data_IF_650026019719
#
_entry.id   IF_650026019719
#
_cell.length_a   1.000
_cell.length_b   1.000
_cell.length_c   1.000
_cell.angle_alpha   90.00
_cell.angle_beta   90.00
_cell.angle_gamma   90.00
#
_symmetry.space_group_name_H-M   'P 1'
#
loop_
_entity.id
_entity.type
_entity.pdbx_description
1 polymer ?
#
# COMPACT_ATOMS: atom_id res chain seq x y z
N UNK A 1 -12.21 30.31 -0.65
CA UNK A 1 -12.44 28.77 -1.15
C UNK A 1 -11.21 28.47 -1.87
N UNK A 2 -11.48 28.96 -3.21
CA UNK A 2 -10.55 28.33 -4.32
C UNK A 2 -9.33 28.35 -3.96
N UNK A 3 -8.62 29.41 -3.49
CA UNK A 3 -7.49 29.20 -2.85
C UNK A 3 -6.99 28.21 -2.41
N UNK A 4 -7.79 28.19 -0.89
CA UNK A 4 -7.40 27.33 -0.34
C UNK A 4 -7.53 25.23 -0.62
N UNK A 5 -8.34 25.05 -1.29
CA UNK A 5 -8.00 23.74 -2.09
C UNK A 5 -7.10 24.09 -2.98
N UNK A 6 -6.78 24.44 -3.89
CA UNK A 6 -5.58 24.90 -4.27
C UNK A 6 -4.36 24.57 -3.47
N UNK A 7 -4.12 25.59 -2.59
CA UNK A 7 -2.82 25.24 -1.56
C UNK A 7 -3.04 23.81 -1.39
N UNK A 8 -3.93 22.91 -0.48
CA UNK A 8 -4.31 21.66 -0.23
C UNK A 8 -3.73 20.46 -1.25
N UNK A 9 -4.08 20.69 -2.72
CA UNK A 9 -3.58 19.77 -3.15
C UNK A 9 -2.57 19.95 -3.85
N UNK A 10 -1.69 21.14 -4.00
CA UNK A 10 -0.16 20.99 -4.06
C UNK A 10 0.65 20.59 -2.78
N UNK A 11 0.36 21.19 -1.83
CA UNK A 11 1.28 20.22 -0.68
C UNK A 11 0.49 18.66 -0.33
N UNK A 12 -0.45 17.78 -1.27
CA UNK A 12 -0.44 16.90 -1.14
C UNK A 12 0.31 16.35 -2.45
N UNK A 13 0.42 17.20 -3.83
CA UNK A 13 1.29 16.37 -4.53
C UNK A 13 2.57 16.60 -4.57
N UNK A 14 3.14 17.33 -3.58
CA UNK A 14 4.25 17.42 -2.87
C UNK A 14 4.54 16.40 -2.12
N UNK A 15 3.83 16.23 -1.26
CA UNK A 15 4.16 14.57 -0.06
C UNK A 15 4.10 13.50 -1.04
N UNK A 16 3.42 13.35 -2.14
CA UNK A 16 3.51 12.03 -2.61
C UNK A 16 5.06 11.93 -3.47
N UNK A 17 5.24 13.02 -4.00
CA UNK A 17 6.37 13.32 -4.91
C UNK A 17 7.69 12.95 -3.74
N UNK A 18 7.74 13.45 -2.29
CA UNK A 18 8.84 13.66 -1.53
C UNK A 18 8.62 11.98 -1.15
N UNK A 19 7.69 11.60 -1.14
CA UNK A 19 7.31 9.91 -0.39
C UNK A 19 8.53 8.66 -1.47
N UNK A 20 7.62 9.10 -2.92
CA UNK A 20 8.26 8.86 -4.08
C UNK A 20 10.19 9.16 -3.94
N UNK A 21 10.59 10.51 -3.81
CA UNK A 21 11.82 10.57 -3.97
C UNK A 21 12.90 9.58 -2.58
N UNK A 22 12.25 10.07 -1.36
CA UNK A 22 12.80 9.63 -0.43
C UNK A 22 12.73 8.10 -0.12
N UNK A 23 12.02 7.33 -0.89
CA UNK A 23 11.59 5.51 -0.64
C UNK A 23 12.55 4.99 -2.29
N UNK A 24 12.88 5.85 -3.22
CA UNK A 24 13.85 5.50 -4.52
C UNK A 24 15.23 4.89 -4.31
N UNK A 25 15.62 5.62 -3.24
CA UNK A 25 16.75 4.47 -2.67
C UNK A 25 17.26 3.52 -2.52
N UNK A 26 15.69 2.84 -1.85
CA UNK A 26 15.53 1.74 -1.12
C UNK A 26 15.52 0.56 -2.38
N UNK A 27 15.01 0.80 -3.71
CA UNK A 27 14.97 0.05 -4.85
C UNK A 27 15.66 -0.82 -5.28
N UNK A 28 17.06 -0.10 -4.88
CA UNK A 28 18.25 -0.77 -4.96
C UNK A 28 19.20 -1.83 -4.61
N UNK A 29 18.08 -1.78 -3.21
CA UNK A 29 18.39 -2.78 -1.87
C UNK A 29 18.31 -3.96 -2.32
N UNK A 30 19.27 -4.97 -1.48
CA UNK A 30 18.72 -6.47 -1.91
C UNK A 30 17.36 -6.89 -0.88
N UNK A 31 17.02 -8.71 -1.27
CA UNK A 31 15.89 -9.28 -0.46
C UNK A 31 16.66 -8.42 0.72
N UNK A 32 15.36 -8.89 2.21
CA UNK A 32 16.16 -8.70 3.18
C UNK A 32 14.96 -9.65 4.09
N UNK A 33 15.85 -10.06 4.99
CA UNK A 33 15.30 -11.51 6.08
C UNK A 33 13.89 -12.07 5.65
N UNK A 34 12.62 -11.73 6.11
CA UNK A 34 11.49 -12.64 5.80
C UNK A 34 11.15 -12.96 3.94
N UNK A 35 11.79 -11.76 3.59
CA UNK A 35 11.83 -11.84 2.18
C UNK A 35 11.97 -13.26 1.49
N UNK A 36 13.12 -13.84 1.71
CA UNK A 36 14.03 -15.16 0.71
C UNK A 36 13.02 -16.54 1.51
N UNK A 37 12.94 -16.40 2.57
CA UNK A 37 12.00 -17.88 2.99
C UNK A 37 10.70 -17.84 2.00
N UNK A 38 10.43 -16.61 2.21
CA UNK A 38 8.97 -16.84 1.50
C UNK A 38 9.05 -16.02 -0.45
N UNK A 39 9.50 -15.33 -0.84
CA UNK A 39 8.99 -15.41 -2.38
C UNK A 39 10.61 -16.35 -3.27
N UNK A 40 11.39 -17.50 -2.90
CA UNK A 40 11.91 -18.12 -3.09
C UNK A 40 10.74 -19.17 -3.46
N UNK A 41 9.75 -19.36 -2.73
CA UNK A 41 8.82 -20.39 -2.87
C UNK A 41 7.84 -20.21 -4.55
N UNK A 42 8.46 -19.24 -5.33
CA UNK A 42 7.78 -19.00 -7.00
C UNK A 42 8.30 -19.52 -7.34
N UNK A 43 9.74 -19.61 -7.22
CA UNK A 43 10.39 -20.47 -8.31
C UNK A 43 10.48 -21.74 -7.89
N UNK A 44 9.93 -22.44 -6.53
CA UNK A 44 9.98 -23.75 -6.07
C UNK A 44 9.96 -25.32 -6.74
N UNK A 45 9.01 -24.86 -7.78
CA UNK A 45 8.23 -26.17 -8.93
C UNK A 45 8.60 -25.56 -9.67
N UNK A 46 10.17 -24.50 -10.53
CA UNK A 46 10.01 -23.71 -11.62
C UNK A 46 8.95 -22.42 -12.04
N UNK A 47 8.73 -21.71 -13.57
CA UNK A 47 8.15 -20.72 -13.68
C UNK A 47 6.65 -21.17 -13.29
N UNK A 48 5.94 -20.38 -12.61
CA UNK A 48 4.90 -20.07 -12.58
C UNK A 48 3.96 -19.51 -14.17
N UNK A 49 3.86 -20.65 -15.12
CA UNK A 49 3.24 -20.28 -16.73
C UNK A 49 2.35 -20.77 -16.69
N UNK A 50 1.48 -21.59 -15.59
CA UNK A 50 0.10 -22.60 -15.90
C UNK A 50 -0.66 -22.44 -14.78
N UNK A 51 -2.00 -22.69 -14.87
CA UNK A 51 -3.25 -23.00 -13.68
C UNK A 51 -2.89 -23.45 -12.47
N UNK A 52 -2.19 -24.93 -12.75
CA UNK A 52 -1.53 -26.07 -11.54
C UNK A 52 -0.66 -25.10 -10.87
N UNK A 53 0.57 -24.86 -11.30
CA UNK A 53 1.93 -24.33 -10.88
C UNK A 53 0.98 -22.70 -9.93
N UNK A 54 0.28 -21.96 -10.48
CA UNK A 54 -0.71 -20.65 -9.99
C UNK A 54 -1.19 -21.31 -8.75
N UNK A 55 -2.11 -22.15 -8.73
CA UNK A 55 -2.92 -22.57 -7.70
C UNK A 55 -1.95 -23.44 -6.80
N UNK A 56 -0.74 -24.37 -7.14
CA UNK A 56 0.00 -25.06 -6.16
C UNK A 56 0.85 -23.70 -5.58
N UNK A 57 1.32 -22.26 -5.91
CA UNK A 57 1.81 -21.59 -5.21
C UNK A 57 1.16 -20.91 -4.38
N UNK A 58 -0.07 -20.35 -5.01
CA UNK A 58 -1.06 -19.61 -3.87
C UNK A 58 -1.44 -20.53 -2.42
N UNK A 59 -1.53 -21.22 -2.52
CA UNK A 59 -1.97 -23.07 -2.05
C UNK A 59 -0.73 -23.04 -0.79
N UNK A 60 0.70 -22.82 -1.30
CA UNK A 60 1.60 -22.91 -0.16
C UNK A 60 1.78 -21.83 0.65
N UNK A 61 1.15 -20.78 0.44
CA UNK A 61 1.31 -19.56 1.26
C UNK A 61 0.37 -19.70 2.87
N UNK A 62 0.80 -20.45 3.76
CA UNK A 62 -0.19 -21.09 5.07
C UNK A 62 0.19 -19.86 6.13
N UNK A 63 -0.51 -19.19 6.18
CA UNK A 63 -0.63 -18.48 7.75
C UNK A 63 -2.15 -18.38 8.58
N UNK A 64 -2.60 -19.28 8.22
CA UNK A 64 -4.21 -19.17 8.85
C UNK A 64 -5.22 -19.97 7.70
N UNK A 65 -6.24 -20.36 8.53
CA UNK A 65 -7.42 -20.86 7.61
C UNK A 65 -7.60 -20.74 5.94
N UNK A 66 -6.95 -19.49 5.85
CA UNK A 66 -7.01 -18.62 4.15
C UNK A 66 -6.40 -18.68 3.45
N UNK A 67 -4.79 -19.10 4.16
CA UNK A 67 -3.67 -18.31 3.57
C UNK A 67 -3.31 -17.05 3.59
N UNK A 68 -2.77 -16.88 2.52
CA UNK A 68 -2.71 -15.12 1.74
C UNK A 68 -2.71 -14.75 0.45
N UNK A 69 -3.76 -15.77 -0.02
CA UNK A 69 -4.04 -15.72 -1.64
C UNK A 69 -3.43 -14.33 -2.57
N UNK A 70 -4.24 -13.46 -1.98
CA UNK A 70 -4.11 -12.09 -2.76
C UNK A 70 -2.19 -11.57 -2.80
N UNK A 71 -1.74 -11.81 -1.35
CA UNK A 71 -0.02 -11.27 -0.90
C UNK A 71 0.24 -11.89 -2.12
N UNK A 72 0.31 -13.15 -2.04
CA UNK A 72 1.06 -13.96 -2.56
C UNK A 72 0.54 -13.81 -4.31
N UNK A 73 -0.52 -13.87 -4.94
CA UNK A 73 -0.98 -13.32 -6.58
C UNK A 73 -0.05 -12.02 -6.37
N UNK A 74 -0.11 -10.83 -5.64
CA UNK A 74 0.71 -9.78 -5.82
C UNK A 74 1.84 -9.75 -6.43
N UNK A 75 2.32 -10.61 -5.93
CA UNK A 75 4.19 -11.23 -6.06
C UNK A 75 3.87 -11.22 -7.94
N UNK A 76 3.09 -12.39 -8.53
CA UNK A 76 3.06 -12.68 -9.48
C UNK A 76 3.15 -11.09 -10.45
N UNK A 77 2.72 -10.69 -10.23
CA UNK A 77 2.76 -8.86 -10.82
C UNK A 77 4.27 -8.57 -11.41
N UNK A 78 5.23 -8.97 -9.94
CA UNK A 78 6.58 -8.42 -10.13
C UNK A 78 7.99 -9.81 -10.87
N UNK A 79 7.31 -11.07 -10.47
CA UNK A 79 7.83 -12.04 -10.84
C UNK A 79 7.46 -13.47 -10.99
N UNK A 80 7.21 -14.40 -11.86
CA UNK A 80 6.60 -15.29 -11.78
C UNK A 80 7.77 -16.96 -11.67
N UNK A 81 8.93 -16.43 -11.74
CA UNK A 81 10.34 -17.60 -10.95
C UNK A 81 11.30 -17.11 -10.10
N UNK A 82 11.82 -17.91 -9.58
CA UNK A 82 12.73 -16.99 -8.57
C UNK A 82 14.58 -18.11 -9.13
N UNK A 83 15.35 -17.01 -9.06
CA UNK A 83 16.09 -15.83 -8.26
C UNK A 83 15.08 -14.67 -9.33
N UNK A 84 14.39 -13.81 -8.60
CA UNK A 84 14.45 -12.62 -9.15
C UNK A 84 14.59 -10.81 -8.47
N UNK A 85 14.66 -10.28 -9.37
CA UNK A 85 15.28 -8.99 -9.33
C UNK A 85 14.65 -8.31 -7.71
N UNK A 86 15.09 -8.09 -6.76
CA UNK A 86 14.15 -6.86 -5.72
C UNK A 86 13.55 -5.56 -6.29
N UNK A 87 13.92 -5.17 -7.77
CA UNK A 87 13.67 -4.00 -7.81
C UNK A 87 12.33 -3.56 -8.47
N UNK A 88 11.66 -4.51 -8.86
CA UNK A 88 10.09 -5.12 -9.65
C UNK A 88 9.24 -4.87 -7.99
N UNK A 89 9.27 -5.56 -7.08
CA UNK A 89 8.97 -5.50 -6.03
C UNK A 89 8.83 -4.88 -5.13
N UNK A 90 9.76 -4.09 -4.99
CA UNK A 90 9.43 -2.79 -4.20
C UNK A 90 8.94 -1.50 -4.96
N UNK A 91 9.48 -1.74 -6.09
CA UNK A 91 8.35 -0.43 -7.18
C UNK A 91 7.53 -0.48 -6.79
N UNK A 92 6.55 -1.89 -6.75
CA UNK A 92 5.24 -1.78 -6.42
C UNK A 92 4.83 -1.33 -5.13
N UNK A 93 5.42 -2.51 -4.02
CA UNK A 93 5.33 -1.53 -2.68
C UNK A 93 5.35 0.04 -2.39
N UNK A 94 5.98 0.41 -3.11
CA UNK A 94 6.10 1.93 -3.20
C UNK A 94 4.91 2.69 -3.48
N UNK A 95 4.40 2.27 -4.80
CA UNK A 95 3.55 2.42 -5.50
C UNK A 95 1.63 2.07 -4.30
N UNK A 96 1.59 0.81 -3.86
CA UNK A 96 0.70 0.65 -2.90
C UNK A 96 0.98 1.72 -1.51
N UNK A 97 2.12 1.85 -1.06
CA UNK A 97 2.68 3.10 0.03
C UNK A 97 1.98 4.30 -0.58
N UNK A 98 1.80 4.71 -1.69
CA UNK A 98 1.39 6.04 -2.04
C UNK A 98 0.21 5.85 -2.11
N UNK A 99 -0.81 4.92 -2.63
CA UNK A 99 -2.03 4.69 -2.81
C UNK A 99 -3.01 4.85 -1.62
N UNK A 100 -2.16 4.37 -0.36
CA UNK A 100 -3.10 3.94 1.28
C UNK A 100 -2.95 5.59 1.20
N UNK A 101 -1.58 6.13 1.31
CA UNK A 101 -1.51 7.64 1.26
C UNK A 101 -2.77 8.54 0.64
N UNK A 102 -2.49 8.47 0.06
CA UNK A 102 -3.74 9.20 -1.56
C UNK A 102 -5.37 8.44 -0.70
N UNK A 103 -5.72 7.71 -0.60
CA UNK A 103 -7.35 7.48 -0.12
C UNK A 103 -7.09 7.92 1.57
N UNK A 104 -6.24 7.92 1.94
CA UNK A 104 -6.43 8.01 3.43
C UNK A 104 -6.78 9.64 3.75
N UNK A 105 -6.38 10.58 3.08
CA UNK A 105 -6.51 12.06 2.65
C UNK A 105 -8.10 12.36 3.22
N UNK A 106 -8.86 11.68 1.64
CA UNK A 106 -10.37 11.73 1.90
C UNK A 106 -10.79 11.05 2.78
N UNK A 107 -10.67 10.22 2.98
CA UNK A 107 -11.00 9.00 4.20
C UNK A 107 -10.49 9.69 5.30
N UNK A 108 -9.81 10.52 6.20
CA UNK A 108 -9.57 11.29 7.07
C UNK A 108 -10.56 12.51 7.34
N UNK A 109 -10.87 13.07 5.95
CA UNK A 109 -11.55 14.18 5.73
C UNK A 109 -12.58 13.95 5.91
N UNK A 110 -13.40 13.29 5.32
CA UNK A 110 -14.96 12.27 5.65
C UNK A 110 -15.21 12.08 7.32
N UNK A 111 -14.31 11.74 7.63
CA UNK A 111 -14.84 11.09 8.75
C UNK A 111 -14.90 12.32 10.04
N UNK A 112 -13.81 12.93 9.79
CA UNK A 112 -13.79 14.66 10.37
C UNK A 112 -14.91 15.26 10.45
N UNK A 113 -14.97 15.10 8.73
CA UNK A 113 -16.38 16.31 8.76
C UNK A 113 -17.68 15.51 9.29
N UNK A 114 -17.96 14.10 8.95
CA UNK A 114 -18.98 13.28 9.83
C UNK A 114 -19.19 13.60 11.24
N UNK A 115 -18.18 13.94 12.33
CA UNK A 115 -18.06 14.18 13.81
C UNK A 115 -18.42 15.37 13.93
N UNK A 116 -18.27 16.82 12.70
CA UNK A 116 -18.62 17.82 12.98
C UNK A 116 -18.09 18.74 13.06
N UNK A 117 -16.55 18.42 12.53
CA UNK A 117 -15.37 19.29 12.26
C UNK A 117 -15.73 19.99 11.00
N UNK A 118 -15.05 21.49 11.20
CA UNK A 118 -15.35 22.49 10.19
C UNK A 118 -14.51 22.20 8.85
N UNK A 119 -15.08 21.97 7.89
CA UNK A 119 -13.81 21.47 6.57
C UNK A 119 -12.96 21.73 6.21
N UNK A 120 -12.29 23.41 7.08
CA UNK A 120 -11.12 23.55 7.20
C UNK A 120 -10.21 22.92 7.58
N UNK A 121 -10.77 22.81 9.42
CA UNK A 121 -9.59 21.98 9.66
C UNK A 121 -9.79 20.50 9.50
N UNK A 122 -10.49 19.81 8.66
CA UNK A 122 -10.86 18.52 8.16
C UNK A 122 -9.50 18.64 7.43
N UNK A 123 -9.67 19.30 6.46
CA UNK A 123 -8.57 19.56 5.88
C UNK A 123 -7.36 19.55 5.79
N UNK A 124 -6.79 20.23 6.74
CA UNK A 124 -5.49 20.43 7.32
C UNK A 124 -5.22 19.24 7.93
N UNK A 125 -6.19 18.30 8.89
CA UNK A 125 -6.01 17.19 9.58
C UNK A 125 -5.22 16.05 8.90
N UNK A 126 -6.57 16.13 7.67
CA UNK A 126 -6.17 14.79 6.36
C UNK A 126 -5.16 15.19 6.31
N UNK A 127 -4.43 16.01 5.44
CA UNK A 127 -3.35 16.30 4.85
C UNK A 127 -1.90 16.10 6.10
N UNK A 128 -2.29 16.66 6.72
CA UNK A 128 -0.85 16.14 7.94
C UNK A 128 -1.43 14.34 8.02
N UNK A 129 -2.20 13.59 8.10
CA UNK A 129 -2.35 12.33 8.34
C UNK A 129 -1.94 11.85 7.11
N UNK A 130 -2.28 12.12 6.61
CA UNK A 130 -1.74 11.31 4.96
C UNK A 130 -0.02 11.86 5.11
N UNK A 131 0.32 12.93 5.18
CA UNK A 131 1.94 13.59 4.56
C UNK A 131 2.64 12.82 6.31
N UNK A 132 2.17 12.41 7.18
CA UNK A 132 2.84 11.53 8.07
C UNK A 132 2.72 10.51 7.87
N UNK A 133 1.81 9.54 7.62
CA UNK A 133 1.32 8.32 6.76
C UNK A 133 2.61 7.72 5.75
N UNK A 134 2.85 9.10 4.64
CA UNK A 134 3.73 8.22 3.55
C UNK A 134 5.20 9.08 3.92
N UNK A 135 5.48 10.02 4.65
CA UNK A 135 6.75 9.91 5.36
C UNK A 135 7.18 9.78 6.42
N UNK A 136 6.79 8.96 7.11
CA UNK A 136 7.29 8.10 8.61
C UNK A 136 8.18 7.18 8.55
N UNK A 137 9.39 7.36 9.15
CA UNK A 137 10.25 6.24 9.00
C UNK A 137 10.26 5.20 9.94
N UNK A 138 8.98 4.91 10.59
CA UNK A 138 8.35 3.62 10.75
C UNK A 138 7.77 2.64 9.67
N UNK A 139 7.22 3.07 8.81
CA UNK A 139 6.72 2.80 7.56
C UNK A 139 7.95 2.37 6.69
N UNK A 140 9.40 2.48 6.70
CA UNK A 140 10.29 1.99 5.66
C UNK A 140 10.63 0.83 5.57
N UNK A 141 10.40 0.00 7.20
CA UNK A 141 10.20 -1.43 6.57
C UNK A 141 9.30 -2.47 6.41
N UNK A 142 7.99 -1.42 6.24
CA UNK A 142 6.72 -2.27 5.96
C UNK A 142 6.72 -2.05 4.14
N UNK A 143 7.22 -0.87 3.80
CA UNK A 143 7.58 -0.35 2.68
C UNK A 143 8.67 -1.29 1.69
N UNK A 144 9.90 -1.26 2.36
CA UNK A 144 10.59 -1.82 1.39
C UNK A 144 11.27 -3.46 1.87
N UNK A 145 10.40 -4.19 2.63
CA UNK A 145 10.47 -5.93 2.92
C UNK A 145 9.48 -5.81 1.93
N UNK A 146 9.57 -6.99 1.09
CA UNK A 146 8.57 -7.03 -0.15
C UNK A 146 7.34 -7.73 0.22
N UNK A 147 7.71 -8.91 1.45
CA UNK A 147 6.82 -9.33 2.16
C UNK A 147 5.98 -8.85 2.70
N UNK A 148 6.24 -7.57 3.36
CA UNK A 148 5.11 -6.25 3.94
C UNK A 148 4.36 -5.66 3.53
N UNK A 149 4.60 -6.57 1.91
CA UNK A 149 3.29 -6.26 1.15
C UNK A 149 1.39 -6.32 1.44
N UNK A 150 1.76 -7.89 2.11
CA UNK A 150 0.74 -8.23 3.18
C UNK A 150 0.11 -7.23 4.12
N UNK A 151 0.95 -6.72 4.93
CA UNK A 151 0.62 -5.46 5.67
C UNK A 151 0.08 -4.36 4.95
N UNK A 152 0.56 -3.86 4.13
CA UNK A 152 0.21 -2.98 3.27
C UNK A 152 -1.01 -2.96 2.35
N UNK A 153 -1.14 -4.23 1.66
CA UNK A 153 -2.59 -4.61 0.99
C UNK A 153 -3.87 -4.89 2.51
N UNK A 154 -3.55 -5.24 3.39
CA UNK A 154 -4.45 -5.62 4.87
C UNK A 154 -4.95 -3.82 5.19
N UNK A 155 -4.05 -2.84 5.20
CA UNK A 155 -3.74 -1.32 5.08
C UNK A 155 -4.86 -0.76 4.54
N UNK A 156 -4.64 -0.97 2.85
CA UNK A 156 -5.01 -0.33 1.85
C UNK A 156 -6.80 -1.18 1.95
N UNK A 157 -7.12 -2.13 2.25
CA UNK A 157 -8.72 -2.43 2.27
C UNK A 157 -9.04 -1.82 3.46
N UNK A 158 -8.75 -1.70 4.54
CA UNK A 158 -9.06 -1.27 5.81
C UNK A 158 -9.58 -0.07 5.52
N UNK A 159 -8.67 0.63 4.75
CA UNK A 159 -8.81 2.21 4.59
C UNK A 159 -10.04 2.45 3.55
N UNK A 160 -9.96 1.74 2.49
CA UNK A 160 -10.95 1.82 1.45
C UNK A 160 -12.30 1.26 2.01
N UNK A 161 -12.45 0.65 2.84
CA UNK A 161 -13.11 0.01 3.41
C UNK A 161 -14.38 1.18 3.87
N UNK A 162 -13.01 1.68 5.13
CA UNK A 162 -13.75 3.04 5.85
C UNK A 162 -13.99 4.17 5.08
N UNK A 163 -13.67 4.28 4.28
CA UNK A 163 -13.47 5.55 3.40
C UNK A 163 -15.40 5.27 2.46
N UNK A 164 -15.09 3.70 1.72
CA UNK A 164 -16.44 3.25 1.41
C UNK A 164 -18.05 3.52 2.29
N UNK A 165 -17.76 3.44 3.31
CA UNK A 165 -18.60 3.52 4.22
C UNK A 165 -18.84 4.83 4.53
N UNK A 166 -18.09 5.89 4.79
CA UNK A 166 -18.05 6.70 5.18
C UNK A 166 -18.76 7.52 3.87
N UNK A 167 -18.71 7.37 2.69
CA UNK A 167 -19.12 8.09 1.61
C UNK A 167 -20.52 7.80 1.37
N UNK A 168 -20.87 5.78 1.37
CA UNK A 168 -22.14 5.80 1.57
C UNK A 168 -23.10 5.94 2.72
N UNK A 169 -22.79 5.97 3.71
CA UNK A 169 -23.35 7.06 4.65
C UNK A 169 -24.08 8.54 4.43
N UNK A 170 -22.95 9.51 3.22
CA UNK A 170 -23.14 10.41 3.06
C UNK A 170 -24.49 10.70 1.66
N UNK A 171 -24.18 9.29 1.05
CA UNK A 171 -25.55 9.27 -0.18
C UNK A 171 -27.00 8.95 0.87
N UNK A 172 -27.36 8.61 2.30
CA UNK A 172 -27.94 7.84 2.67
C UNK A 172 -28.81 9.14 3.67
N UNK A 173 -28.03 9.58 4.07
CA UNK A 173 -28.33 11.17 4.67
C UNK A 173 -28.70 12.56 3.98
#
# INVERSE_FOLDING_TARGET
>A
MARHHLVISILLSISWLLAWVIYTPGLQGPFLFDDFPNLKKIGALGPIDNWELFRAYIDSGFSGPTGRPISLTSFLLDANDWPAEPFAFKYTNILIHILIGVILFPTSRNLLTAIGRAPHEANWIALLTATLWLLNPFLVSTTLYIVQRMTQLAALFVVIGIWGYLHGRTLLS
#
